data_IF_243398220025
#
_entry.id   IF_243398220025
#
_cell.length_a   1.000
_cell.length_b   1.000
_cell.length_c   1.000
_cell.angle_alpha   90.00
_cell.angle_beta   90.00
_cell.angle_gamma   90.00
#
_symmetry.space_group_name_H-M   'P 1'
#
loop_
_entity.id
_entity.type
_entity.pdbx_description
1 polymer ?
#
# COMPACT_ATOMS: atom_id res chain seq x y z
N UNK A 1 22.47 -76.45 1.91
CA UNK A 1 22.48 -75.09 1.50
C UNK A 1 21.14 -75.22 1.41
N UNK A 2 20.85 -73.85 3.01
CA UNK A 2 19.49 -73.01 3.00
C UNK A 2 20.08 -71.74 3.27
N UNK A 3 19.34 -71.04 1.91
CA UNK A 3 19.34 -69.32 1.83
C UNK A 3 18.97 -68.50 2.59
N UNK A 4 19.25 -68.35 3.56
CA UNK A 4 18.10 -66.82 4.62
C UNK A 4 18.59 -65.49 3.52
N UNK A 5 17.25 -65.21 2.99
CA UNK A 5 17.26 -63.89 2.20
C UNK A 5 17.03 -63.10 3.49
N UNK A 6 17.60 -61.63 3.73
CA UNK A 6 17.59 -60.83 4.64
C UNK A 6 16.61 -59.69 3.83
N UNK A 7 15.07 -59.61 4.37
CA UNK A 7 14.29 -58.30 4.17
C UNK A 7 15.06 -56.85 4.66
N UNK A 8 15.85 -55.99 3.57
CA UNK A 8 15.95 -54.94 4.00
C UNK A 8 14.60 -53.60 3.93
N UNK A 9 14.26 -53.60 5.27
CA UNK A 9 13.54 -52.97 4.95
C UNK A 9 13.83 -51.51 5.06
N UNK A 10 13.48 -50.45 4.05
CA UNK A 10 13.78 -48.92 3.38
C UNK A 10 13.11 -47.75 4.24
N UNK A 11 13.77 -46.86 5.42
CA UNK A 11 13.13 -46.48 5.93
C UNK A 11 13.04 -44.94 4.94
N UNK A 12 11.71 -44.98 4.02
CA UNK A 12 11.65 -43.87 3.81
C UNK A 12 11.45 -42.35 4.48
N UNK A 13 12.37 -41.46 4.39
CA UNK A 13 12.66 -40.59 4.82
C UNK A 13 11.58 -39.31 4.55
N UNK A 14 10.71 -38.92 4.98
CA UNK A 14 9.27 -37.90 4.72
C UNK A 14 10.25 -36.81 4.78
N UNK A 15 11.18 -36.07 3.74
CA UNK A 15 11.34 -34.76 4.37
C UNK A 15 10.56 -33.97 4.01
N UNK A 16 10.24 -33.72 5.50
CA UNK A 16 9.31 -32.26 5.60
C UNK A 16 9.53 -30.97 5.36
N UNK A 17 9.45 -30.41 3.97
CA UNK A 17 9.66 -29.16 2.94
C UNK A 17 9.42 -27.80 4.31
N UNK A 18 10.53 -27.51 5.33
CA UNK A 18 10.46 -26.39 6.10
C UNK A 18 9.92 -25.28 5.48
N UNK A 19 8.76 -24.75 5.94
CA UNK A 19 8.69 -23.15 5.91
C UNK A 19 9.67 -22.70 5.42
N UNK A 20 9.71 -21.89 4.36
CA UNK A 20 10.13 -20.85 3.27
C UNK A 20 10.74 -20.07 4.59
N UNK A 21 11.48 -19.07 5.07
CA UNK A 21 11.45 -17.98 5.48
C UNK A 21 10.50 -16.91 5.26
N UNK A 22 9.44 -16.48 5.86
CA UNK A 22 8.82 -15.26 5.22
C UNK A 22 9.36 -14.41 5.82
N UNK A 23 10.28 -13.54 4.84
CA UNK A 23 10.91 -11.93 4.90
C UNK A 23 9.56 -11.08 5.37
N UNK A 24 9.54 -10.39 6.52
CA UNK A 24 8.54 -9.81 6.98
C UNK A 24 8.38 -8.97 5.97
N UNK A 25 7.19 -8.83 5.76
CA UNK A 25 6.91 -7.47 4.95
C UNK A 25 6.93 -6.29 5.71
N UNK A 26 7.85 -5.78 4.65
CA UNK A 26 8.13 -4.68 4.27
C UNK A 26 6.70 -3.46 4.75
N UNK A 27 6.79 -2.77 5.89
CA UNK A 27 6.06 -1.80 6.47
C UNK A 27 5.37 -1.41 5.12
N UNK A 28 4.25 -1.18 5.24
CA UNK A 28 3.23 -0.27 4.09
C UNK A 28 3.22 0.93 4.99
N UNK A 29 3.87 2.13 4.16
CA UNK A 29 4.25 3.40 4.43
C UNK A 29 2.76 4.51 4.89
N UNK A 30 1.88 3.90 3.99
CA UNK A 30 0.39 4.34 3.86
C UNK A 30 -0.50 3.49 3.20
N UNK A 31 -1.90 3.73 3.30
CA UNK A 31 -3.24 3.04 2.56
C UNK A 31 -3.58 4.43 2.71
N UNK A 32 -4.02 4.03 0.93
CA UNK A 32 -5.05 5.69 0.82
C UNK A 32 -6.32 4.68 0.05
N UNK A 33 -7.43 5.30 0.41
CA UNK A 33 -8.77 4.41 0.08
C UNK A 33 -9.42 5.66 -1.12
N UNK A 34 -9.48 5.54 -2.22
CA UNK A 34 -10.37 6.25 -3.11
C UNK A 34 -11.61 6.14 -3.69
N UNK A 35 -12.20 6.87 -3.64
CA UNK A 35 -13.58 7.13 -3.67
C UNK A 35 -13.83 7.71 -5.30
N UNK A 36 -14.09 7.10 -6.35
CA UNK A 36 -14.38 7.86 -7.49
C UNK A 36 -16.00 8.66 -7.45
N UNK A 37 -16.41 9.67 -8.06
CA UNK A 37 -17.87 10.29 -8.01
C UNK A 37 -17.86 10.11 -6.71
N UNK A 38 -17.76 10.20 -5.59
CA UNK A 38 -18.06 10.19 -4.31
C UNK A 38 -17.18 11.18 -3.72
N UNK A 39 -17.57 12.30 -3.00
CA UNK A 39 -17.05 13.02 -2.06
C UNK A 39 -17.12 13.40 -0.66
N UNK A 40 -17.65 12.25 0.19
CA UNK A 40 -18.09 11.74 1.70
C UNK A 40 -17.51 10.43 2.06
N UNK A 41 -16.29 10.07 0.93
CA UNK A 41 -15.58 8.98 1.50
C UNK A 41 -17.16 7.34 1.94
N UNK A 42 -18.05 7.48 1.49
CA UNK A 42 -18.74 6.66 1.86
C UNK A 42 -19.05 5.48 1.08
N UNK A 43 -18.21 4.40 1.80
CA UNK A 43 -18.64 3.05 1.40
C UNK A 43 -19.32 2.36 1.49
N UNK A 44 -20.69 2.92 1.14
CA UNK A 44 -22.05 1.91 1.30
C UNK A 44 -22.44 2.36 -0.74
N UNK A 45 -21.74 3.73 -1.13
CA UNK A 45 -22.38 3.83 -2.53
C UNK A 45 -21.42 3.12 -3.48
N UNK A 46 -20.27 3.75 -3.17
CA UNK A 46 -18.72 3.30 -4.07
C UNK A 46 -17.89 2.46 -3.19
N UNK A 47 -17.17 1.60 -3.81
CA UNK A 47 -15.79 0.35 -3.15
C UNK A 47 -14.99 1.69 -3.64
N UNK A 48 -13.96 1.41 -2.76
CA UNK A 48 -12.69 2.52 -2.32
C UNK A 48 -11.69 1.60 -3.44
N UNK A 49 -11.21 2.46 -3.99
CA UNK A 49 -9.91 1.55 -4.85
C UNK A 49 -8.38 1.96 -3.72
N UNK A 50 -7.75 0.85 -2.82
CA UNK A 50 -7.05 0.79 -2.35
C UNK A 50 -6.01 1.35 -3.46
N UNK A 51 -4.90 2.31 -2.38
CA UNK A 51 -3.76 2.77 -3.12
C UNK A 51 -2.41 2.12 -2.32
N UNK A 52 -1.81 1.39 -2.29
CA UNK A 52 -0.30 0.94 -1.34
C UNK A 52 0.94 0.71 -1.47
N UNK A 53 1.77 1.26 -1.23
CA UNK A 53 2.95 1.22 -1.73
C UNK A 53 4.00 1.90 -1.08
N UNK A 54 5.64 1.29 -1.30
CA UNK A 54 6.64 2.04 -1.31
C UNK A 54 7.03 2.80 -2.28
N UNK A 55 6.96 4.36 -2.23
CA UNK A 55 7.47 4.83 -3.09
C UNK A 55 5.91 5.65 -3.95
N UNK A 56 6.55 6.40 -5.48
CA UNK A 56 5.34 6.55 -6.38
C UNK A 56 5.11 5.52 -6.67
N UNK A 57 3.18 5.87 -6.31
CA UNK A 57 2.09 5.37 -6.96
C UNK A 57 0.94 5.92 -7.94
N UNK A 58 1.00 5.41 -9.25
CA UNK A 58 0.29 6.08 -10.47
C UNK A 58 -1.22 5.81 -10.33
N UNK A 59 -1.45 6.32 -9.63
CA UNK A 59 -3.23 6.25 -8.91
C UNK A 59 -3.84 7.61 -9.23
N UNK A 60 -5.00 7.56 -10.50
CA UNK A 60 -5.71 8.68 -10.37
C UNK A 60 -7.26 8.49 -9.51
N UNK A 61 -7.30 9.52 -8.89
CA UNK A 61 -8.33 9.94 -8.69
C UNK A 61 -8.95 11.24 -9.66
N UNK A 62 -10.08 10.82 -9.79
CA UNK A 62 -10.99 12.29 -11.02
C UNK A 62 -11.38 12.69 -10.14
N UNK A 63 -11.69 14.24 -10.61
CA UNK A 63 -11.91 15.25 -9.85
C UNK A 63 -13.67 14.68 -10.19
N UNK A 64 -14.16 15.11 -9.00
CA UNK A 64 -15.61 14.59 -8.07
C UNK A 64 -15.37 13.48 -6.99
N UNK A 65 -14.32 13.09 -6.81
CA UNK A 65 -13.73 12.09 -5.82
C UNK A 65 -13.76 12.31 -4.63
N UNK A 66 -13.08 11.48 -3.70
CA UNK A 66 -12.56 11.98 -2.30
C UNK A 66 -11.75 10.61 -1.80
N UNK A 67 -10.28 11.13 -1.14
CA UNK A 67 -9.44 10.21 -0.68
C UNK A 67 -9.63 9.95 1.19
N UNK A 68 -9.49 8.96 1.42
CA UNK A 68 -9.26 8.44 3.21
C UNK A 68 -7.93 8.22 3.30
N UNK A 69 -6.99 8.47 3.81
CA UNK A 69 -5.86 8.15 4.28
C UNK A 69 -5.56 7.67 5.54
N UNK A 70 -4.76 6.33 5.47
CA UNK A 70 -4.23 6.16 7.03
C UNK A 70 -2.89 6.02 6.54
N UNK A 71 -2.19 6.55 7.45
CA UNK A 71 -0.58 6.74 7.56
C UNK A 71 -0.28 5.82 8.60
N UNK A 72 0.53 4.91 8.03
CA UNK A 72 1.41 3.86 9.45
C UNK A 72 1.74 4.89 10.07
N UNK A 73 1.71 4.37 11.61
CA UNK A 73 2.76 5.27 12.88
C UNK A 73 4.30 4.19 12.68
N UNK A 74 4.67 3.76 11.99
CA UNK A 74 6.14 3.29 11.64
C UNK A 74 6.91 4.51 10.75
N UNK A 75 6.07 5.63 9.68
CA UNK A 75 6.21 6.52 9.06
C UNK A 75 7.20 7.03 9.68
N UNK A 76 8.44 7.69 9.98
CA UNK A 76 9.05 9.16 10.60
C UNK A 76 8.41 10.15 9.63
N UNK A 77 7.75 11.11 9.87
CA UNK A 77 7.15 12.09 9.23
C UNK A 77 6.12 12.16 8.39
N UNK A 78 4.58 11.04 9.09
CA UNK A 78 3.92 10.39 8.21
C UNK A 78 2.80 11.27 7.50
N UNK A 79 3.81 11.62 6.10
CA UNK A 79 3.27 12.74 5.30
C UNK A 79 2.40 11.53 3.92
N UNK A 80 1.28 11.89 3.12
CA UNK A 80 0.99 11.82 2.00
C UNK A 80 0.60 12.80 0.81
N UNK A 81 1.37 12.79 -0.06
CA UNK A 81 1.79 13.84 -0.91
C UNK A 81 0.75 13.60 -2.09
N UNK A 82 -0.05 14.40 -2.87
CA UNK A 82 -0.88 13.34 -4.09
C UNK A 82 -0.32 15.03 -5.22
N UNK A 83 -0.14 14.53 -6.70
CA UNK A 83 0.26 15.32 -7.63
C UNK A 83 -0.76 15.59 -8.83
N UNK A 84 -0.48 16.22 -9.33
CA UNK A 84 -1.54 16.76 -10.52
C UNK A 84 -0.84 15.85 -12.49
N UNK A 85 0.67 15.49 -11.57
CA UNK A 85 0.89 14.52 -13.23
C UNK A 85 1.31 12.83 -12.50
N UNK A 86 1.45 12.22 -13.69
CA UNK A 86 1.88 11.05 -12.92
C UNK A 86 3.69 10.65 -12.92
N UNK A 87 3.76 9.65 -12.07
CA UNK A 87 5.06 9.73 -11.22
C UNK A 87 5.82 10.78 -10.17
N UNK A 88 4.76 11.60 -9.36
CA UNK A 88 4.66 12.13 -8.15
C UNK A 88 5.45 13.16 -8.92
N UNK A 89 5.02 14.19 -9.88
CA UNK A 89 5.40 15.06 -10.50
C UNK A 89 4.49 16.41 -10.75
N UNK A 90 4.58 17.23 -11.25
CA UNK A 90 4.13 18.62 -12.00
C UNK A 90 3.87 19.19 -10.22
N UNK A 91 2.40 19.77 -9.99
CA UNK A 91 1.72 20.78 -8.80
C UNK A 91 1.85 19.45 -7.40
N UNK A 92 1.88 19.89 -6.54
CA UNK A 92 1.59 19.22 -5.61
C UNK A 92 0.07 19.64 -4.97
N UNK A 93 -0.79 18.76 -5.04
CA UNK A 93 -2.19 19.16 -5.44
C UNK A 93 -2.83 19.17 -3.73
N UNK A 94 -2.33 18.12 -2.45
CA UNK A 94 -2.48 17.96 -1.36
C UNK A 94 -1.27 17.17 -0.62
N UNK A 95 -0.97 17.86 0.52
CA UNK A 95 -0.41 16.80 1.87
C UNK A 95 -0.93 16.55 2.84
N UNK A 96 -1.48 15.44 3.27
CA UNK A 96 -2.08 14.82 3.85
C UNK A 96 -0.82 14.59 5.19
N UNK A 97 -1.62 14.95 6.44
CA UNK A 97 -0.68 14.70 7.67
C UNK A 97 -1.74 13.70 8.68
N UNK A 98 -2.59 13.46 8.40
CA UNK A 98 -4.30 13.35 9.35
C UNK A 98 -3.93 11.27 9.55
N UNK A 99 -4.28 10.60 9.88
CA UNK A 99 -4.97 8.96 9.56
C UNK A 99 -5.87 8.55 9.51
N UNK A 100 -6.89 9.45 9.43
CA UNK A 100 -8.01 9.17 9.08
C UNK A 100 -9.42 10.06 8.99
N UNK A 101 -8.24 11.25 7.95
CA UNK A 101 -9.26 12.32 7.24
C UNK A 101 -9.82 12.03 5.67
N UNK A 102 -11.34 11.84 5.78
CA UNK A 102 -11.67 12.10 4.61
C UNK A 102 -11.48 13.75 3.88
N UNK A 103 -11.06 13.49 2.99
CA UNK A 103 -10.70 14.78 1.82
C UNK A 103 -11.33 14.52 0.79
N UNK A 104 -12.44 15.75 -0.18
CA UNK A 104 -12.78 16.19 -1.22
C UNK A 104 -11.96 16.45 -2.01
N UNK A 105 -12.55 15.51 -3.91
CA UNK A 105 -11.56 17.06 -4.95
C UNK A 105 -12.40 17.07 -6.07
N UNK A 106 -13.31 18.08 -5.24
CA UNK A 106 -14.30 18.53 -6.44
C UNK A 106 -14.18 18.94 -7.82
N UNK A 107 -12.85 19.86 -8.13
CA UNK A 107 -12.62 20.38 -9.09
C UNK A 107 -10.98 19.99 -9.11
N UNK A 108 -10.43 19.23 -8.92
CA UNK A 108 -9.23 18.86 -9.11
C UNK A 108 -9.03 17.05 -9.00
N UNK A 109 -7.98 16.83 -9.95
CA UNK A 109 -8.08 15.36 -10.56
C UNK A 109 -6.26 15.47 -10.18
N UNK A 110 -6.62 14.24 -9.09
CA UNK A 110 -4.71 13.98 -8.36
C UNK A 110 -4.20 12.64 -9.35
N UNK A 111 -3.19 12.69 -9.54
CA UNK A 111 -2.72 11.21 -10.69
C UNK A 111 -1.85 10.48 -10.34
N UNK A 112 -0.71 10.93 -9.25
CA UNK A 112 -0.01 10.05 -8.44
C UNK A 112 -0.02 10.24 -7.06
N UNK A 113 0.55 9.27 -5.87
CA UNK A 113 0.56 9.53 -4.34
C UNK A 113 1.78 8.78 -4.09
N UNK A 114 2.39 9.81 -2.93
CA UNK A 114 3.98 9.43 -2.43
C UNK A 114 3.80 9.23 -0.78
N UNK A 115 4.12 8.26 -0.28
CA UNK A 115 4.08 8.58 1.40
C UNK A 115 5.59 9.82 1.29
N UNK A 116 5.57 10.88 2.54
CA UNK A 116 6.69 11.55 2.67
C UNK A 116 5.98 13.42 1.92
N UNK A 117 6.42 14.22 2.79
CA UNK A 117 6.18 15.27 2.25
C UNK A 117 7.29 16.20 1.37
N UNK A 118 6.76 16.87 -0.28
CA UNK A 118 8.21 17.35 -0.80
C UNK A 118 8.66 18.20 -0.11
N UNK A 119 8.61 18.90 1.07
CA UNK A 119 9.57 19.46 1.54
C UNK A 119 10.00 18.13 2.92
N UNK A 120 10.97 19.09 3.56
CA UNK A 120 11.78 18.46 4.77
C UNK A 120 11.07 19.24 5.73
N UNK A 121 11.60 18.85 7.07
CA UNK A 121 11.17 19.17 8.70
C UNK A 121 11.39 20.71 8.87
N UNK A 122 12.42 21.49 7.54
CA UNK A 122 12.94 22.46 7.84
C UNK A 122 11.88 23.53 6.72
N UNK A 123 10.81 22.67 6.16
CA UNK A 123 10.23 23.51 5.13
C UNK A 123 10.63 24.04 3.99
N UNK A 124 11.82 23.22 3.30
CA UNK A 124 12.51 23.27 2.06
C UNK A 124 12.37 22.52 1.41
#
# INVERSE_FOLDING_TARGET
MRSQSILALGLATIAAAAPKPQTPDKPIDFVISLFETNLTCDTSTTPAKSVTGTGCQNRTLSKGGSALVRISVSSPGGFVTGYSEEGCKGEVLVVFTQTDGCTSFDDVSVKSWIGGAPFDESGK
#
